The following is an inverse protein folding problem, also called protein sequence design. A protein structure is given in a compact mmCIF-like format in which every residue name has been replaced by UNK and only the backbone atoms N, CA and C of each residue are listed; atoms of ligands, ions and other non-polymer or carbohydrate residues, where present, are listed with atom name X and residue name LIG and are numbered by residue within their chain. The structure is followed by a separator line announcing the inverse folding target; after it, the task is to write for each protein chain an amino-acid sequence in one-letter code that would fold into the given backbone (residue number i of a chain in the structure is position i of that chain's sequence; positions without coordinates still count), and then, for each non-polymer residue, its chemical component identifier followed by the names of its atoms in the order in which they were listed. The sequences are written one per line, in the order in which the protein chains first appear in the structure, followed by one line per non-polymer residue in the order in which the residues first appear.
data_IF_756832351940
#
_entry.id   IF_756832351940
#
_cell.length_a   1.000
_cell.length_b   1.000
_cell.length_c   1.000
_cell.angle_alpha   90.00
_cell.angle_beta   90.00
_cell.angle_gamma   90.00
#
_symmetry.space_group_name_H-M   'P 1'
#
loop_
_entity.id
_entity.type
_entity.pdbx_description
1 polymer ?
#
# COMPACT_ATOMS: atom_id res chain seq x y z
N UNK A 1 -21.46 2.93 -55.79
CA UNK A 1 -22.21 1.73 -55.54
C UNK A 1 -23.68 2.19 -55.69
N UNK A 2 -24.06 1.46 -56.10
CA UNK A 2 -25.61 2.09 -56.50
C UNK A 2 -26.73 1.84 -55.62
N UNK A 3 -27.95 2.19 -55.62
CA UNK A 3 -28.90 2.60 -54.04
C UNK A 3 -29.41 1.15 -53.30
N UNK A 4 -29.02 -0.15 -54.02
CA UNK A 4 -28.91 -1.33 -53.33
C UNK A 4 -28.09 -2.02 -52.83
N UNK A 5 -26.70 -1.90 -52.56
CA UNK A 5 -25.70 -2.62 -52.18
C UNK A 5 -25.40 -2.00 -50.60
N UNK A 6 -26.24 -2.49 -49.83
CA UNK A 6 -25.65 -2.09 -48.00
C UNK A 6 -24.40 -2.61 -47.65
N UNK A 7 -23.68 -1.96 -47.25
CA UNK A 7 -22.04 -2.29 -46.76
C UNK A 7 -22.63 -2.73 -45.15
N UNK A 8 -22.07 -4.12 -45.65
CA UNK A 8 -22.00 -5.13 -44.10
C UNK A 8 -20.60 -4.72 -43.19
N UNK A 9 -21.28 -3.84 -42.15
CA UNK A 9 -19.88 -3.64 -41.54
C UNK A 9 -18.69 -4.91 -41.12
N UNK A 10 -18.25 -5.63 -41.24
CA UNK A 10 -17.35 -6.86 -41.03
C UNK A 10 -17.12 -6.29 -39.43
N UNK A 11 -17.91 -7.29 -38.57
CA UNK A 11 -17.66 -7.02 -36.97
C UNK A 11 -16.48 -7.68 -36.40
N UNK A 12 -16.04 -6.70 -35.56
CA UNK A 12 -14.82 -7.46 -34.76
C UNK A 12 -14.55 -8.78 -34.23
N UNK A 13 -13.92 -9.80 -34.81
CA UNK A 13 -13.93 -11.16 -34.73
C UNK A 13 -13.47 -11.36 -32.53
N UNK A 14 -14.26 -12.35 -32.45
CA UNK A 14 -14.00 -12.38 -31.16
C UNK A 14 -12.25 -12.81 -30.49
N UNK A 15 -11.03 -12.99 -31.82
CA UNK A 15 -10.22 -13.20 -31.65
C UNK A 15 -9.18 -12.19 -31.68
N UNK A 16 -9.76 -11.04 -32.24
CA UNK A 16 -9.26 -9.71 -32.36
C UNK A 16 -9.36 -8.96 -30.84
N UNK A 17 -10.58 -8.85 -30.13
CA UNK A 17 -10.59 -8.74 -29.10
C UNK A 17 -9.66 -9.61 -27.86
N UNK A 18 -9.90 -10.89 -28.02
CA UNK A 18 -9.15 -11.69 -27.00
C UNK A 18 -7.60 -11.40 -27.15
N UNK A 19 -6.44 -11.14 -28.55
CA UNK A 19 -5.48 -10.75 -28.87
C UNK A 19 -5.06 -9.31 -28.12
N UNK A 20 -6.06 -8.42 -28.12
CA UNK A 20 -5.66 -7.02 -27.44
C UNK A 20 -5.79 -7.12 -25.67
N UNK A 21 -6.61 -7.83 -25.34
CA UNK A 21 -6.63 -8.01 -24.03
C UNK A 21 -5.45 -9.15 -23.35
N UNK A 22 -4.84 -10.31 -24.06
CA UNK A 22 -3.92 -10.43 -24.23
C UNK A 22 -2.38 -9.26 -24.00
N UNK A 23 -2.29 -8.63 -25.41
CA UNK A 23 -1.29 -8.09 -25.06
C UNK A 23 -1.25 -6.85 -24.16
N UNK A 24 -2.43 -6.34 -23.92
CA UNK A 24 -2.63 -5.47 -22.69
C UNK A 24 -2.08 -6.12 -20.82
N UNK A 25 -2.46 -7.16 -21.05
CA UNK A 25 -2.05 -8.22 -19.91
C UNK A 25 -0.23 -8.59 -19.95
N UNK A 26 0.21 -9.06 -21.10
CA UNK A 26 1.35 -9.32 -21.10
C UNK A 26 2.02 -7.84 -20.76
N UNK A 27 1.89 -6.63 -21.61
CA UNK A 27 2.70 -5.67 -21.41
C UNK A 27 2.53 -4.97 -19.69
N UNK A 28 1.53 -5.38 -19.28
CA UNK A 28 1.38 -5.33 -17.45
C UNK A 28 2.10 -5.91 -16.81
N UNK A 29 2.69 -7.16 -17.11
CA UNK A 29 3.12 -8.37 -16.28
C UNK A 29 4.47 -7.93 -16.72
N UNK A 30 4.96 -7.11 -17.95
CA UNK A 30 6.56 -6.68 -18.06
C UNK A 30 6.56 -5.97 -17.56
N UNK A 31 5.54 -4.66 -17.40
CA UNK A 31 5.69 -3.29 -16.64
C UNK A 31 6.11 -3.94 -15.50
N UNK A 32 5.06 -4.50 -14.35
CA UNK A 32 5.39 -4.81 -13.32
C UNK A 32 6.59 -5.32 -13.09
N UNK A 33 7.20 -6.37 -13.81
CA UNK A 33 8.98 -7.10 -13.46
C UNK A 33 9.93 -6.00 -13.37
N UNK A 34 9.79 -5.05 -14.04
CA UNK A 34 10.76 -3.51 -13.72
C UNK A 34 10.35 -2.93 -12.38
N UNK A 35 8.97 -3.47 -11.67
CA UNK A 35 8.09 -2.40 -10.98
C UNK A 35 7.51 -0.91 -11.50
N UNK A 36 7.47 -0.73 -12.77
CA UNK A 36 6.38 0.26 -13.43
C UNK A 36 5.23 0.18 -13.33
N UNK A 37 4.46 1.00 -12.28
CA UNK A 37 3.41 1.46 -12.38
C UNK A 37 2.10 1.96 -13.53
N UNK A 38 1.26 2.14 -14.04
CA UNK A 38 0.25 2.08 -15.02
C UNK A 38 0.75 3.46 -15.12
N UNK A 39 1.04 4.48 -13.83
CA UNK A 39 1.27 6.22 -14.20
C UNK A 39 2.36 6.43 -15.25
N UNK A 40 3.07 5.54 -15.00
CA UNK A 40 4.92 5.52 -15.12
C UNK A 40 4.51 5.17 -16.71
N UNK A 41 3.76 4.24 -16.95
CA UNK A 41 3.69 4.09 -19.12
C UNK A 41 2.10 5.37 -19.43
N UNK A 42 1.60 5.75 -18.81
CA UNK A 42 0.24 6.79 -19.15
C UNK A 42 -0.41 6.47 -19.63
N UNK A 43 -1.01 4.98 -19.07
CA UNK A 43 -2.22 4.47 -19.16
C UNK A 43 -3.07 5.26 -18.09
N UNK A 44 -4.01 6.43 -18.33
CA UNK A 44 -4.99 6.89 -17.29
C UNK A 44 -6.50 6.64 -17.37
N UNK A 45 -6.94 5.76 -18.27
CA UNK A 45 -8.38 5.40 -17.99
C UNK A 45 -9.49 5.83 -17.09
N UNK A 46 -8.60 4.81 -15.77
CA UNK A 46 -9.24 4.36 -14.51
C UNK A 46 -8.63 5.04 -13.45
N UNK A 47 -7.70 5.94 -13.44
CA UNK A 47 -6.87 6.96 -12.10
C UNK A 47 -7.64 7.92 -12.01
N UNK A 48 -8.01 7.93 -10.58
CA UNK A 48 -8.71 9.18 -10.28
C UNK A 48 -7.01 10.06 -10.09
N UNK A 49 -7.14 11.33 -9.65
CA UNK A 49 -5.82 12.03 -9.51
C UNK A 49 -4.90 11.95 -8.45
N UNK A 50 -6.05 11.96 -7.04
CA UNK A 50 -5.12 11.22 -5.89
C UNK A 50 -4.73 10.25 -5.74
N UNK A 51 -4.75 9.02 -6.49
CA UNK A 51 -3.98 8.26 -6.77
C UNK A 51 -3.01 8.07 -8.13
N UNK A 52 -2.88 9.26 -8.70
CA UNK A 52 -1.85 9.37 -9.52
C UNK A 52 -1.05 9.90 -8.63
N UNK A 53 -1.25 11.31 -7.71
CA UNK A 53 -0.01 11.07 -7.13
C UNK A 53 0.98 10.27 -6.36
N UNK A 54 -0.32 9.58 -5.73
CA UNK A 54 0.19 8.23 -4.86
C UNK A 54 1.38 7.35 -5.20
N UNK A 55 0.77 6.72 -6.55
CA UNK A 55 1.40 6.24 -7.66
C UNK A 55 2.74 6.97 -7.90
N UNK A 56 2.71 8.45 -8.45
CA UNK A 56 4.23 8.74 -8.61
C UNK A 56 4.79 8.23 -7.23
N UNK A 57 4.34 8.96 -6.03
CA UNK A 57 5.45 8.59 -5.03
C UNK A 57 5.67 7.08 -5.25
N UNK A 58 4.93 6.06 -5.34
CA UNK A 58 5.65 4.85 -4.87
C UNK A 58 6.24 4.39 -6.29
N UNK A 59 6.49 4.91 -7.17
CA UNK A 59 7.33 4.95 -8.21
C UNK A 59 8.59 5.46 -8.08
N UNK A 60 8.68 6.46 -7.75
CA UNK A 60 9.94 7.25 -6.85
C UNK A 60 10.66 6.18 -6.10
N UNK A 61 9.71 5.94 -5.03
CA UNK A 61 10.11 5.14 -4.02
C UNK A 61 11.07 3.23 -4.34
N UNK A 62 10.12 3.05 -5.23
CA UNK A 62 10.22 1.60 -5.16
C UNK A 62 11.23 1.14 -6.32
N UNK A 63 11.04 1.82 -7.66
CA UNK A 63 12.07 2.03 -8.20
C UNK A 63 13.05 3.15 -9.09
N UNK A 64 12.89 4.07 -9.27
CA UNK A 64 13.88 5.34 -9.16
C UNK A 64 15.19 5.52 -8.00
N UNK A 65 14.40 5.82 -6.99
CA UNK A 65 15.61 6.09 -5.83
C UNK A 65 16.20 4.63 -5.86
N UNK A 66 15.90 3.76 -5.58
CA UNK A 66 17.05 2.60 -5.38
C UNK A 66 18.06 1.91 -7.06
N UNK A 67 17.50 2.81 -7.81
CA UNK A 67 18.32 2.62 -9.20
C UNK A 67 19.63 3.35 -9.39
N UNK A 68 19.05 5.24 -8.70
CA UNK A 68 20.18 6.02 -8.68
C UNK A 68 21.06 6.30 -7.14
N UNK A 69 20.51 5.16 -6.42
CA UNK A 69 21.43 4.74 -5.40
C UNK A 69 22.38 3.59 -5.96
N UNK A 70 21.62 3.05 -6.69
CA UNK A 70 23.20 1.69 -7.60
C UNK A 70 24.19 2.85 -8.13
N UNK A 71 23.54 3.25 -9.10
CA UNK A 71 24.71 4.59 -9.78
C UNK A 71 25.29 5.47 -9.17
N UNK A 72 24.46 6.62 -8.34
CA UNK A 72 25.92 7.01 -7.46
C UNK A 72 26.42 6.30 -6.71
N UNK A 73 26.22 5.36 -5.99
CA UNK A 73 27.02 3.84 -5.27
C UNK A 73 28.22 3.71 -6.28
N UNK A 74 28.49 3.73 -7.27
CA UNK A 74 28.66 3.01 -8.13
C UNK A 74 29.90 4.23 -9.00
N UNK A 75 29.34 5.02 -8.74
CA UNK A 75 30.15 6.19 -9.55
C UNK A 75 31.33 7.19 -8.09
N UNK A 76 30.49 6.30 -6.89
CA UNK A 76 30.91 7.13 -5.59
C UNK A 76 32.35 6.37 -5.29
N UNK A 77 31.83 4.73 -5.46
CA UNK A 77 32.92 3.32 -4.84
C UNK A 77 34.03 3.83 -6.20
N UNK A 78 34.10 4.06 -7.50
CA UNK A 78 35.06 3.95 -8.40
C UNK A 78 35.55 5.43 -8.56
N UNK A 79 34.89 5.91 -8.69
CA UNK A 79 35.78 7.46 -9.35
C UNK A 79 35.92 8.48 -8.29
N UNK A 80 34.57 8.50 -7.26
CA UNK A 80 35.09 9.72 -6.11
C UNK A 80 36.23 9.32 -5.28
N UNK A 81 36.16 8.13 -4.85
CA UNK A 81 37.02 7.68 -3.58
C UNK A 81 38.72 7.53 -4.21
N UNK A 82 38.55 7.32 -5.51
CA UNK A 82 40.18 7.36 -6.04
C UNK A 82 40.67 8.83 -6.06
N UNK A 83 39.79 9.57 -6.46
CA UNK A 83 40.68 10.99 -6.96
C UNK A 83 40.22 11.54 -5.32
N UNK A 84 39.33 11.71 -4.13
CA UNK A 84 39.49 12.35 -3.03
C UNK A 84 39.35 11.42 -2.56
N UNK A 85 40.62 10.66 -1.71
CA UNK A 85 40.51 10.32 -0.21
C UNK A 85 39.55 10.39 0.82
N UNK A 86 39.50 11.68 0.89
CA UNK A 86 38.90 12.39 2.18
C UNK A 86 37.63 12.10 2.39
N UNK A 87 36.59 11.19 2.26
CA UNK A 87 35.76 10.93 2.29
C UNK A 87 34.64 11.36 1.95
N UNK A 88 34.63 11.90 0.35
CA UNK A 88 33.74 12.79 -0.48
C UNK A 88 33.04 11.53 -0.88
N UNK A 89 31.15 11.77 -0.79
CA UNK A 89 30.19 10.84 -1.23
C UNK A 89 29.32 11.68 -2.35
N UNK A 90 29.03 11.04 -3.43
CA UNK A 90 27.75 11.68 -4.47
C UNK A 90 26.51 11.39 -3.77
N UNK A 91 25.83 11.84 -3.49
CA UNK A 91 24.50 12.35 -2.81
C UNK A 91 23.63 12.81 -3.90
N UNK A 92 22.74 12.29 -5.23
CA UNK A 92 21.09 12.94 -5.79
C UNK A 92 20.21 13.88 -4.90
N UNK A 93 20.40 15.37 -5.48
CA UNK A 93 19.11 16.05 -4.38
C UNK A 93 17.27 15.36 -4.96
N UNK A 94 16.93 15.38 -4.10
CA UNK A 94 15.51 15.10 -3.90
C UNK A 94 14.96 16.06 -3.36
N UNK A 95 15.34 17.19 -2.63
CA UNK A 95 14.56 18.18 -2.43
C UNK A 95 13.40 19.01 -3.30
N UNK A 96 13.77 18.98 -4.53
CA UNK A 96 12.44 19.31 -5.65
C UNK A 96 11.62 18.76 -6.16
N UNK A 97 11.88 17.39 -5.66
CA UNK A 97 10.91 16.21 -6.18
C UNK A 97 9.74 16.48 -5.47
N UNK A 98 8.21 16.88 -5.64
CA UNK A 98 6.94 17.07 -5.41
C UNK A 98 6.61 16.06 -4.83
N UNK A 99 6.47 14.46 -4.92
CA UNK A 99 6.03 13.38 -4.87
C UNK A 99 6.56 13.11 -3.34
N UNK A 100 8.23 13.06 -3.17
CA UNK A 100 9.00 12.49 -2.05
C UNK A 100 9.02 14.05 -1.05
N UNK A 101 8.59 14.89 -1.46
CA UNK A 101 8.64 16.01 0.17
C UNK A 101 7.62 15.02 0.85
N UNK A 102 7.79 15.60 2.07
CA UNK A 102 6.54 15.31 3.13
C UNK A 102 5.41 15.75 3.28
N UNK A 103 4.57 15.16 3.28
CA UNK A 103 2.83 15.94 3.03
C UNK A 103 2.44 16.57 4.83
N UNK A 104 3.18 18.06 4.90
CA UNK A 104 3.03 18.64 5.82
C UNK A 104 1.99 18.69 6.09
N UNK A 105 0.53 18.86 5.43
CA UNK A 105 -0.77 19.22 5.42
C UNK A 105 -1.10 17.81 6.98
N UNK A 106 -0.90 16.52 6.89
CA UNK A 106 -1.18 15.61 7.35
C UNK A 106 -0.05 15.75 8.44
N UNK A 107 0.66 15.66 8.23
CA UNK A 107 1.95 16.37 9.65
C UNK A 107 1.18 17.52 10.25
N UNK A 108 0.96 18.62 10.17
CA UNK A 108 0.07 19.69 10.71
C UNK A 108 -0.99 18.75 11.54
N UNK A 109 -1.95 17.98 10.53
CA UNK A 109 -3.31 17.80 10.99
C UNK A 109 -3.10 16.55 12.60
N UNK A 110 -1.72 15.56 11.93
CA UNK A 110 -1.67 14.71 13.26
C UNK A 110 -0.88 15.71 14.72
N UNK A 111 0.05 16.49 14.08
CA UNK A 111 0.74 17.48 15.41
C UNK A 111 -0.55 17.97 15.86
N UNK A 112 -1.45 18.68 15.71
CA UNK A 112 -2.90 19.42 16.15
C UNK A 112 -3.71 18.44 17.18
N UNK A 113 -3.84 17.15 16.38
CA UNK A 113 -4.45 15.75 16.86
C UNK A 113 -3.11 15.64 18.53
N UNK A 114 -2.33 15.18 18.75
CA UNK A 114 -1.14 15.48 19.39
C UNK A 114 -1.51 16.77 20.48
N UNK A 115 -1.51 17.38 20.19
CA UNK A 115 -1.57 18.91 20.88
C UNK A 115 -2.87 18.95 21.56
N UNK A 116 -3.97 18.66 20.59
CA UNK A 116 -5.72 19.04 20.95
C UNK A 116 -5.88 17.38 22.20
N UNK A 117 -5.82 16.52 22.01
CA UNK A 117 -6.18 15.12 22.62
C UNK A 117 -5.11 14.63 23.31
N UNK A 118 -3.93 14.57 23.21
CA UNK A 118 -3.12 14.14 24.03
C UNK A 118 -2.25 14.89 25.04
N UNK A 119 -2.30 16.42 24.75
CA UNK A 119 -1.64 17.50 25.75
C UNK A 119 -0.54 17.65 25.64
N UNK A 120 0.32 17.07 24.00
CA UNK A 120 1.54 17.29 23.81
C UNK A 120 1.77 18.88 23.66
N UNK A 121 3.08 19.25 24.36
CA UNK A 121 3.22 20.75 23.85
C UNK A 121 3.24 21.08 22.57
N UNK A 122 3.24 22.10 22.07
CA UNK A 122 2.98 22.42 20.57
C UNK A 122 4.80 22.16 19.93
N UNK A 123 6.07 22.55 20.76
CA UNK A 123 7.36 22.08 20.17
C UNK A 123 7.45 20.95 20.40
N UNK A 124 7.06 19.79 21.12
CA UNK A 124 7.23 18.40 21.20
C UNK A 124 6.15 17.70 20.21
N UNK A 125 4.82 18.26 20.14
CA UNK A 125 4.67 17.73 19.08
C UNK A 125 5.26 17.37 17.39
N UNK A 126 5.75 19.10 17.36
CA UNK A 126 6.32 19.60 16.09
C UNK A 126 7.52 19.23 15.84
N UNK A 127 8.22 18.40 17.38
CA UNK A 127 9.51 17.40 16.83
C UNK A 127 9.07 16.03 16.58
N UNK A 128 7.87 15.79 17.55
CA UNK A 128 8.05 14.14 17.23
C UNK A 128 7.81 13.82 15.45
N UNK A 129 6.75 15.07 14.89
CA UNK A 129 6.01 15.23 13.20
C UNK A 129 7.25 15.35 12.48
N UNK A 130 8.72 15.77 13.21
CA UNK A 130 9.59 16.71 12.16
C UNK A 130 9.25 17.64 11.63
N UNK A 131 8.39 18.59 11.85
CA UNK A 131 8.24 19.26 11.49
C UNK A 131 9.39 20.76 11.23
N UNK A 132 9.39 21.46 10.50
CA UNK A 132 10.71 22.26 10.83
C UNK A 132 10.34 23.60 11.85
N UNK A 133 10.78 23.75 13.03
CA UNK A 133 10.51 24.64 13.93
C UNK A 133 12.00 24.73 14.31
N UNK A 134 12.49 25.98 14.07
CA UNK A 134 13.66 26.21 14.22
C UNK A 134 14.09 26.55 16.39
N UNK A 135 15.17 26.53 16.77
CA UNK A 135 15.21 27.13 18.21
C UNK A 135 15.13 28.43 18.32
N UNK A 136 15.22 29.39 17.20
CA UNK A 136 14.70 31.09 17.11
C UNK A 136 13.24 31.08 17.41
N UNK A 137 12.71 30.42 16.54
CA UNK A 137 10.93 30.51 16.56
C UNK A 137 10.12 30.03 18.06
N UNK A 138 11.18 29.15 18.58
CA UNK A 138 10.66 28.84 20.09
C UNK A 138 10.97 30.07 21.10
N UNK A 139 12.18 30.89 20.81
CA UNK A 139 12.78 31.59 21.95
C UNK A 139 11.56 33.16 21.54
N UNK A 140 11.13 33.03 20.08
CA UNK A 140 10.41 34.39 20.00
C UNK A 140 8.98 33.81 20.56
N UNK A 141 8.40 33.08 20.65
CA UNK A 141 7.20 32.09 21.33
C UNK A 141 7.43 31.32 22.27
N UNK A 142 7.37 31.95 23.07
CA UNK A 142 7.85 30.94 24.63
C UNK A 142 6.55 29.84 24.83
N UNK A 143 5.48 30.57 24.65
CA UNK A 143 3.87 29.65 24.80
C UNK A 143 4.06 28.09 23.74
N UNK A 144 5.38 28.39 22.94
CA UNK A 144 5.02 26.69 22.44
C UNK A 144 5.96 25.74 23.20
N UNK A 145 5.76 25.75 24.35
CA UNK A 145 6.49 24.70 25.28
C UNK A 145 6.07 25.03 26.55
N UNK A 146 4.68 25.91 26.28
CA UNK A 146 3.71 25.66 27.08
C UNK A 146 2.85 24.40 27.23
N UNK A 147 1.86 23.82 28.38
CA UNK A 147 0.99 23.11 28.00
C UNK A 147 -0.30 24.02 27.43
N UNK A 148 -0.67 23.38 26.31
CA UNK A 148 -2.17 23.72 26.28
C UNK A 148 -3.10 24.19 27.09
N UNK A 149 -4.16 24.89 27.21
CA UNK A 149 -4.61 25.43 28.21
C UNK A 149 -6.20 24.39 27.79
N UNK A 150 -6.51 23.51 29.07
CA UNK A 150 -7.75 22.78 29.05
C UNK A 150 -8.57 23.28 28.47
N UNK A 151 -9.28 22.79 27.06
CA UNK A 151 -10.15 23.24 26.41
C UNK A 151 -11.26 23.39 27.84
N UNK A 152 -11.66 24.33 28.00
CA UNK A 152 -13.56 24.00 29.12
C UNK A 152 -13.90 23.33 27.99
N UNK A 153 -15.25 22.55 28.27
CA UNK A 153 -15.80 21.33 27.49
C UNK A 153 -17.11 22.51 27.20
N UNK A 154 -16.74 23.51 26.02
CA UNK A 154 -18.04 24.23 25.78
C UNK A 154 -18.38 23.44 24.57
N UNK A 155 -19.78 23.56 24.83
CA UNK A 155 -20.48 22.58 23.89
C UNK A 155 -20.17 22.57 22.68
N UNK A 156 -19.84 21.84 21.89
CA UNK A 156 -19.30 21.87 20.66
C UNK A 156 -20.76 21.81 19.75
N UNK A 157 -21.17 22.84 19.01
CA UNK A 157 -22.49 22.35 18.09
C UNK A 157 -21.75 20.84 17.29
N UNK A 158 -23.29 20.33 17.32
CA UNK A 158 -23.42 18.61 16.63
C UNK A 158 -23.07 19.29 15.28
N UNK A 159 -21.61 19.16 14.50
CA UNK A 159 -21.68 18.34 12.77
C UNK A 159 -23.28 18.12 12.11
N UNK A 160 -23.51 18.18 11.12
CA UNK A 160 -24.83 16.83 10.56
C UNK A 160 -24.45 15.97 10.46
N UNK A 161 -24.93 14.96 11.19
CA UNK A 161 -24.28 13.58 11.60
C UNK A 161 -25.88 12.98 10.44
N UNK A 162 -25.90 13.57 8.88
CA UNK A 162 -27.53 13.08 8.57
C UNK A 162 -27.40 12.06 7.39
N UNK A 163 -26.03 11.46 7.17
CA UNK A 163 -26.31 10.70 6.36
C UNK A 163 -25.61 9.14 6.15
N UNK A 164 -25.59 8.66 7.46
CA UNK A 164 -24.99 7.45 8.20
C UNK A 164 -26.46 6.75 8.35
N UNK A 165 -26.91 7.80 9.08
CA UNK A 165 -28.36 7.09 10.23
C UNK A 165 -29.84 6.65 9.86
N UNK A 166 -29.54 6.55 8.64
CA UNK A 166 -31.15 5.57 7.96
C UNK A 166 -31.24 4.46 7.59
N UNK A 167 -29.90 3.52 8.34
CA UNK A 167 -29.57 2.20 7.93
C UNK A 167 -29.87 1.37 9.33
N UNK A 168 -30.28 1.52 10.61
CA UNK A 168 -29.92 1.69 12.00
C UNK A 168 -31.35 1.95 12.57
N UNK A 169 -32.44 1.44 12.22
CA UNK A 169 -33.93 1.25 12.38
C UNK A 169 -34.01 0.91 14.31
N UNK A 170 -34.20 2.31 15.04
CA UNK A 170 -35.42 1.65 15.75
C UNK A 170 -35.25 0.69 16.77
N UNK A 171 -33.91 0.99 17.96
CA UNK A 171 -34.00 0.43 18.96
C UNK A 171 -33.02 0.88 20.34
N UNK A 172 -31.60 1.52 19.86
CA UNK A 172 -31.28 1.51 21.06
C UNK A 172 -31.88 3.30 21.45
N UNK A 173 -31.73 3.59 22.50
CA UNK A 173 -32.21 4.64 23.26
C UNK A 173 -30.33 5.11 23.60
N UNK A 174 -29.96 5.88 23.03
CA UNK A 174 -28.74 6.43 23.66
C UNK A 174 -28.49 6.91 25.13
N UNK A 175 -28.09 6.38 25.81
CA UNK A 175 -27.68 5.71 27.20
C UNK A 175 -28.55 5.07 27.98
N UNK A 176 -29.13 4.42 28.25
CA UNK A 176 -29.53 3.48 29.02
C UNK A 176 -28.52 2.64 29.96
N UNK A 177 -28.53 2.89 30.79
CA UNK A 177 -27.37 1.58 31.61
C UNK A 177 -28.14 0.36 31.16
N UNK A 178 -27.95 -0.89 30.54
CA UNK A 178 -27.36 -2.30 30.68
C UNK A 178 -27.17 -2.97 31.17
N UNK A 179 -27.90 -4.00 32.16
CA UNK A 179 -26.68 -4.91 33.08
C UNK A 179 -26.45 -5.66 32.09
N UNK A 180 -25.21 -6.49 33.15
CA UNK A 180 -24.26 -7.25 32.44
C UNK A 180 -24.96 -8.29 31.65
N UNK A 181 -26.14 -8.63 31.79
CA UNK A 181 -26.40 -9.75 31.40
C UNK A 181 -27.14 -9.41 29.96
N UNK A 182 -27.93 -8.17 29.67
CA UNK A 182 -28.26 -7.85 28.77
C UNK A 182 -27.67 -7.22 28.05
N UNK A 183 -25.91 -6.98 27.94
CA UNK A 183 -25.09 -6.36 27.41
C UNK A 183 -24.96 -7.98 26.93
N UNK A 184 -24.14 -8.69 27.24
CA UNK A 184 -23.79 -10.04 27.16
C UNK A 184 -24.70 -10.70 26.08
N UNK A 185 -25.89 -10.95 26.64
CA UNK A 185 -27.48 -11.45 25.15
C UNK A 185 -27.30 -10.31 24.22
N UNK A 186 -27.20 -9.13 24.05
CA UNK A 186 -27.05 -8.35 22.97
C UNK A 186 -25.84 -8.33 21.81
N UNK A 187 -24.39 -8.93 22.45
CA UNK A 187 -23.01 -9.09 21.98
C UNK A 187 -23.43 -10.62 21.14
N UNK A 188 -24.52 -11.36 21.97
CA UNK A 188 -24.40 -12.80 21.18
C UNK A 188 -25.29 -12.65 19.71
N UNK A 189 -26.59 -12.21 20.64
CA UNK A 189 -27.68 -11.50 19.55
C UNK A 189 -27.01 -10.70 18.18
N UNK A 190 -25.96 -9.88 18.52
CA UNK A 190 -25.23 -9.50 17.13
C UNK A 190 -24.21 -10.30 16.45
N UNK A 191 -23.39 -11.65 17.41
CA UNK A 191 -22.36 -12.06 16.78
C UNK A 191 -23.30 -13.23 15.93
N UNK A 192 -24.30 -13.81 16.17
CA UNK A 192 -25.19 -14.27 15.56
C UNK A 192 -26.07 -13.87 14.60
N UNK A 193 -26.31 -12.44 14.37
CA UNK A 193 -27.01 -11.88 12.67
C UNK A 193 -26.15 -11.29 12.51
N UNK A 194 -24.87 -10.78 12.63
CA UNK A 194 -24.02 -10.08 11.81
C UNK A 194 -22.61 -10.74 11.49
N UNK A 195 -22.18 -11.38 12.32
CA UNK A 195 -20.95 -12.21 12.11
C UNK A 195 -21.19 -13.75 11.82
N UNK A 196 -22.05 -14.28 12.17
CA UNK A 196 -22.21 -15.72 11.37
C UNK A 196 -22.75 -16.60 9.87
N UNK A 197 -23.58 -15.36 9.11
CA UNK A 197 -23.92 -15.44 8.40
C UNK A 197 -22.52 -14.95 7.09
N UNK A 198 -21.78 -14.00 7.17
CA UNK A 198 -20.31 -13.60 7.01
C UNK A 198 -19.33 -14.60 7.08
N UNK A 199 -19.43 -15.05 7.98
CA UNK A 199 -18.21 -16.45 8.10
C UNK A 199 -18.73 -17.37 7.89
N UNK A 200 -20.08 -17.91 7.32
CA UNK A 200 -20.60 -18.73 6.21
C UNK A 200 -20.10 -18.67 5.14
N UNK A 201 -20.19 -17.42 4.93
CA UNK A 201 -19.30 -17.30 3.14
C UNK A 201 -18.03 -17.31 3.16
N UNK A 202 -17.31 -16.68 3.79
CA UNK A 202 -15.68 -16.95 3.96
C UNK A 202 -15.41 -18.23 4.59
N UNK A 203 -16.10 -19.13 5.20
CA UNK A 203 -15.46 -20.43 5.34
C UNK A 203 -15.53 -21.29 4.35
N UNK A 204 -16.53 -21.32 3.43
CA UNK A 204 -16.40 -21.98 1.99
C UNK A 204 -15.10 -21.11 1.32
N UNK A 205 -15.22 -19.90 1.58
CA UNK A 205 -14.28 -19.93 0.84
C UNK A 205 -12.62 -19.81 0.68
N UNK A 206 -12.51 -19.92 1.84
CA UNK A 206 -11.58 -20.52 2.40
C UNK A 206 -11.00 -21.70 2.69
N UNK A 207 -12.31 -22.65 2.67
CA UNK A 207 -11.78 -24.57 2.57
C UNK A 207 -11.99 -24.35 1.11
N UNK A 208 -12.05 -23.95 -0.19
CA UNK A 208 -11.75 -24.07 -1.43
C UNK A 208 -10.40 -23.29 -1.49
N UNK A 209 -9.96 -22.76 -0.95
CA UNK A 209 -8.16 -21.60 -1.14
C UNK A 209 -7.47 -22.71 -0.30
N UNK A 210 -7.73 -23.03 0.79
CA UNK A 210 -6.94 -24.22 1.69
C UNK A 210 -6.81 -25.83 0.77
N UNK A 211 -7.38 -25.87 0.00
CA UNK A 211 -8.08 -27.15 -0.48
C UNK A 211 -7.35 -27.13 -2.13
N UNK A 212 -7.38 -26.12 -2.71
CA UNK A 212 -6.08 -25.70 -3.59
C UNK A 212 -5.01 -25.30 -3.46
N UNK A 213 -4.46 -25.07 -2.09
CA UNK A 213 -3.16 -25.35 -1.73
C UNK A 213 -2.45 -26.27 -1.66
N UNK A 214 -3.19 -26.93 -1.15
CA UNK A 214 -2.90 -28.40 -0.55
C UNK A 214 -2.84 -29.10 -1.49
N UNK A 215 -3.41 -29.04 -2.80
CA UNK A 215 -3.47 -29.99 -3.92
C UNK A 215 -2.26 -29.34 -4.75
N UNK A 216 -1.78 -27.97 -4.61
CA UNK A 216 -0.86 -27.49 -5.50
C UNK A 216 0.76 -28.39 -5.20
N UNK A 217 0.66 -28.43 -3.78
CA UNK A 217 1.25 -28.83 -3.25
C UNK A 217 1.73 -30.09 -3.20
N UNK A 218 0.69 -30.79 -3.69
CA UNK A 218 0.96 -32.20 -3.73
C UNK A 218 1.54 -33.12 -5.59
N UNK A 219 0.75 -31.65 -5.68
CA UNK A 219 1.35 -31.86 -7.51
C UNK A 219 2.89 -31.16 -7.72
N UNK A 220 3.30 -30.62 -7.03
CA UNK A 220 4.48 -30.21 -6.86
C UNK A 220 5.45 -31.08 -6.64
N UNK A 221 5.28 -31.92 -5.31
CA UNK A 221 5.95 -32.77 -4.64
C UNK A 221 6.13 -34.71 -5.64
N UNK A 222 4.88 -34.69 -6.43
CA UNK A 222 4.68 -35.74 -7.47
C UNK A 222 5.58 -35.56 -8.74
N UNK A 223 5.94 -34.12 -9.03
CA UNK A 223 7.16 -33.49 -9.87
C UNK A 223 7.97 -34.16 -9.64
N UNK A 224 8.70 -33.59 -8.11
CA UNK A 224 9.83 -33.86 -7.38
C UNK A 224 9.93 -35.21 -7.69
N UNK A 225 8.93 -35.79 -7.22
CA UNK A 225 9.19 -37.87 -6.84
C UNK A 225 9.67 -37.49 -8.45
N UNK A 226 8.90 -37.84 -9.56
CA UNK A 226 8.97 -37.99 -11.31
C UNK A 226 10.22 -37.59 -11.59
N UNK A 227 11.16 -36.66 -10.86
CA UNK A 227 11.95 -35.74 -11.35
C UNK A 227 13.34 -36.75 -10.65
N UNK A 228 13.16 -36.96 -9.65
CA UNK A 228 13.92 -38.36 -8.92
C UNK A 228 14.01 -39.67 -9.32
N UNK A 229 12.80 -40.36 -9.38
CA UNK A 229 13.21 -41.57 -10.58
C UNK A 229 13.37 -41.81 -11.76
N UNK A 230 13.22 -40.04 -12.46
CA UNK A 230 14.00 -40.62 -14.08
C UNK A 230 15.34 -39.80 -14.03
N UNK A 231 15.73 -39.72 -12.92
CA UNK A 231 17.46 -40.22 -12.79
C UNK A 231 17.92 -41.10 -12.39
N UNK A 232 18.42 -42.29 -13.77
CA UNK A 232 18.69 -43.27 -13.37
C UNK A 232 19.97 -43.39 -12.42
N UNK A 233 19.95 -44.24 -11.33
CA UNK A 233 20.68 -44.98 -10.28
C UNK A 233 22.19 -44.70 -10.63
N UNK A 234 22.22 -45.29 -12.55
CA UNK A 234 23.64 -44.89 -12.83
C UNK A 234 24.27 -43.96 -13.25
N UNK A 235 24.14 -43.14 -12.65
CA UNK A 235 25.15 -41.61 -12.88
C UNK A 235 25.68 -41.63 -11.53
N UNK A 236 26.96 -42.59 -11.75
CA UNK A 236 28.51 -41.97 -10.84
C UNK A 236 28.57 -41.02 -9.99
N UNK A 237 28.51 -41.58 -9.03
CA UNK A 237 28.71 -40.31 -7.18
C UNK A 237 30.19 -40.09 -7.61
N UNK A 238 30.92 -40.28 -8.61
CA UNK A 238 32.79 -40.02 -8.67
C UNK A 238 32.97 -38.97 -8.69
N UNK A 239 32.49 -37.43 -8.99
CA UNK A 239 32.67 -36.18 -9.46
C UNK A 239 32.67 -35.11 -8.61
N UNK A 240 32.53 -35.65 -7.60
CA UNK A 240 32.21 -33.86 -6.30
C UNK A 240 33.23 -33.94 -4.93
N UNK A 241 34.48 -34.48 -5.36
CA UNK A 241 35.36 -34.24 -4.16
C UNK A 241 36.70 -33.88 -4.79
N UNK A 242 37.50 -33.49 -5.44
CA UNK A 242 38.62 -32.62 -5.81
C UNK A 242 37.85 -31.08 -6.31
N UNK A 243 38.03 -30.26 -5.52
CA UNK A 243 37.92 -28.68 -5.75
C UNK A 243 37.39 -27.55 -4.57
N UNK A 244 38.07 -27.89 -3.50
CA UNK A 244 38.56 -26.79 -2.89
C UNK A 244 39.67 -27.17 -2.00
N UNK A 245 40.76 -26.68 -2.03
CA UNK A 245 42.00 -26.22 -1.28
C UNK A 245 42.42 -24.74 -1.39
#
# INVERSE_FOLDING_TARGET
LGRALKYQQIGLSQADMQFTDQKSFNFEKFAAAYGLNKIAYGKYEDINFATIREGRKLLWQDTYRPLDQLITRAITDQWIKFISPGGWCLKSDYSDIECLRPDYKNRTNVAAVMVEKLRYTPAMASKMVRLPLTEEMIKEHPWLNEEPPAKQAGGFAQEPKQMVEKLVDKSFKKGMELTEEERTALSWDYIHKVLDPGEKNWKKALDQFFTRQANKMQDNVDVWLKKQKAIPEDIDREVYLTGFW
#
